data_IF_519626129507
#
_entry.id   IF_519626129507
#
_cell.length_a   1.000
_cell.length_b   1.000
_cell.length_c   1.000
_cell.angle_alpha   90.00
_cell.angle_beta   90.00
_cell.angle_gamma   90.00
#
_symmetry.space_group_name_H-M   'P 1'
#
loop_
_entity.id
_entity.type
_entity.pdbx_description
1 polymer ?
#
# COMPACT_ATOMS: atom_id res chain seq x y z
N UNK A 1 3.72 0.58 -16.58
CA UNK A 1 3.31 1.76 -15.34
C UNK A 1 2.72 1.32 -14.25
N UNK A 2 2.69 1.50 -13.36
CA UNK A 2 2.12 1.49 -11.99
C UNK A 2 1.82 2.68 -11.37
N UNK A 3 0.58 3.25 -11.10
CA UNK A 3 0.06 4.12 -10.05
C UNK A 3 -1.17 3.89 -9.48
N UNK A 4 -1.20 4.90 -7.96
CA UNK A 4 -2.10 4.58 -7.05
C UNK A 4 -3.33 5.51 -7.06
N UNK A 5 -4.73 5.45 -7.38
CA UNK A 5 -5.46 6.15 -7.54
C UNK A 5 -5.98 6.23 -5.73
N UNK A 6 -6.10 7.80 -5.08
CA UNK A 6 -6.40 7.97 -4.14
C UNK A 6 -8.21 8.62 -4.05
N UNK A 7 -9.35 7.90 -3.73
CA UNK A 7 -10.33 8.32 -3.43
C UNK A 7 -10.96 8.75 -1.93
N UNK A 8 -12.26 9.15 -1.71
CA UNK A 8 -12.41 10.00 -0.86
C UNK A 8 -13.29 9.22 0.37
N UNK A 9 -12.47 8.34 0.82
CA UNK A 9 -13.31 6.93 2.03
C UNK A 9 -13.91 8.08 3.19
N UNK A 10 -14.91 7.35 3.23
CA UNK A 10 -15.49 7.89 4.60
C UNK A 10 -15.02 7.57 5.88
N UNK A 11 -14.92 7.97 7.03
CA UNK A 11 -13.69 8.31 8.15
C UNK A 11 -15.37 7.56 9.18
N UNK A 12 -14.99 7.00 10.59
CA UNK A 12 -15.57 6.99 11.12
C UNK A 12 -15.55 8.08 12.36
N UNK A 13 -14.43 8.56 12.42
CA UNK A 13 -13.67 9.94 13.27
C UNK A 13 -14.45 9.41 14.21
N UNK A 14 -13.97 7.90 15.04
CA UNK A 14 -14.16 7.61 16.26
C UNK A 14 -12.53 6.66 16.23
N UNK A 15 -11.63 7.24 17.70
CA UNK A 15 -10.60 6.97 17.71
C UNK A 15 -10.96 5.23 18.81
N UNK A 16 -10.41 4.04 18.28
CA UNK A 16 -10.64 2.90 18.93
C UNK A 16 -9.19 3.15 19.97
N UNK A 17 -9.27 2.98 21.46
CA UNK A 17 -8.48 3.00 22.53
C UNK A 17 -7.80 1.40 22.41
N UNK A 18 -8.19 0.85 22.16
CA UNK A 18 -6.73 -0.75 21.94
C UNK A 18 -6.51 -1.37 20.68
N UNK A 19 -6.20 0.63 19.51
CA UNK A 19 -5.37 0.00 18.64
C UNK A 19 -4.40 0.40 19.51
N UNK A 20 -2.97 -0.29 18.79
CA UNK A 20 -1.82 0.10 19.38
C UNK A 20 -0.74 -0.29 17.91
N UNK A 21 -1.28 -0.75 16.28
CA UNK A 21 -0.45 0.09 15.27
C UNK A 21 -1.28 0.67 14.20
N UNK A 22 -0.83 1.30 13.39
CA UNK A 22 -1.11 1.82 11.71
C UNK A 22 -1.89 0.85 11.43
N UNK A 23 -1.95 -1.00 11.01
CA UNK A 23 -3.17 -1.25 10.60
C UNK A 23 -3.38 -1.53 11.45
N UNK A 24 -4.13 -1.59 12.33
CA UNK A 24 -5.53 -1.56 13.68
C UNK A 24 -6.22 -0.10 13.93
N UNK A 25 -5.28 0.48 13.75
CA UNK A 25 -5.64 2.06 13.59
C UNK A 25 -6.48 2.21 12.43
N UNK A 26 -5.67 1.94 10.93
CA UNK A 26 -6.42 2.56 9.84
C UNK A 26 -7.68 1.45 9.52
N UNK A 27 -7.57 0.21 10.06
CA UNK A 27 -8.84 -0.83 10.22
C UNK A 27 -9.96 -0.07 10.91
N UNK A 28 -9.90 0.56 12.35
CA UNK A 28 -10.75 1.00 13.24
C UNK A 28 -11.40 2.09 12.29
N UNK A 29 -10.55 3.40 11.64
CA UNK A 29 -11.41 4.62 11.20
C UNK A 29 -12.15 4.17 9.74
N UNK A 30 -11.39 3.35 9.08
CA UNK A 30 -11.75 3.57 7.65
C UNK A 30 -13.65 2.76 7.97
N UNK A 31 -14.90 2.82 7.04
CA UNK A 31 -15.99 2.59 7.55
C UNK A 31 -16.09 1.47 6.33
N UNK A 32 -16.64 0.39 6.61
CA UNK A 32 -17.11 -0.79 5.61
C UNK A 32 -17.87 0.57 4.47
N UNK A 33 -17.72 -0.58 3.03
CA UNK A 33 -18.31 -0.31 1.91
C UNK A 33 -18.36 1.26 1.63
N UNK A 34 -17.26 1.61 1.53
CA UNK A 34 -16.86 2.84 1.14
C UNK A 34 -16.08 2.55 -0.10
N UNK A 35 -15.56 4.16 -0.46
CA UNK A 35 -14.83 3.86 -2.47
C UNK A 35 -13.63 3.23 -1.84
N UNK A 36 -13.24 2.37 -3.26
CA UNK A 36 -12.17 2.10 -3.77
C UNK A 36 -10.73 2.90 -4.00
N UNK A 37 -9.63 2.70 -3.10
CA UNK A 37 -8.28 2.99 -3.60
C UNK A 37 -8.05 1.98 -5.17
N UNK A 38 -7.50 2.78 -5.65
CA UNK A 38 -7.30 1.93 -7.29
C UNK A 38 -5.51 1.56 -7.27
N UNK A 39 -5.39 0.55 -7.16
CA UNK A 39 -3.84 0.07 -7.85
C UNK A 39 -4.11 0.44 -9.53
N UNK A 40 -3.35 1.11 -10.15
CA UNK A 40 -3.46 0.67 -11.80
C UNK A 40 -2.20 0.11 -11.83
N UNK A 41 -2.41 -1.32 -12.55
CA UNK A 41 -1.41 -1.86 -12.65
C UNK A 41 -1.34 -2.00 -14.57
N UNK A 42 -0.09 -1.78 -15.66
CA UNK A 42 -0.16 -1.89 -16.90
C UNK A 42 -1.66 -1.58 -17.87
N UNK A 43 -2.17 -0.65 -17.17
CA UNK A 43 -3.49 -0.47 -17.30
C UNK A 43 -4.94 -1.33 -16.93
N UNK A 44 -4.80 -2.13 -15.79
CA UNK A 44 -5.45 -3.23 -15.31
C UNK A 44 -6.05 -2.38 -13.49
N UNK A 45 -7.38 -2.33 -13.41
CA UNK A 45 -7.66 -1.51 -12.39
C UNK A 45 -8.48 -2.54 -11.36
N UNK A 46 -7.03 -2.15 -9.93
CA UNK A 46 -7.59 -3.41 -9.38
C UNK A 46 -8.08 -2.40 -7.56
N UNK A 47 -9.43 -2.69 -7.70
CA UNK A 47 -9.88 -2.16 -6.40
C UNK A 47 -9.48 -2.37 -5.27
N UNK A 48 -8.96 -1.80 -4.08
CA UNK A 48 -8.21 -2.19 -3.10
C UNK A 48 -9.40 -1.18 -1.48
N UNK A 49 -10.01 -2.09 -0.70
CA UNK A 49 -10.79 -1.57 0.33
C UNK A 49 -9.87 -0.41 1.28
N UNK A 50 -10.04 0.31 1.47
CA UNK A 50 -9.31 1.53 2.68
C UNK A 50 -9.07 0.26 3.89
N UNK A 51 -10.28 -0.03 4.16
CA UNK A 51 -10.65 -0.77 5.61
C UNK A 51 -9.56 -1.94 5.52
N UNK A 52 -9.93 -2.81 4.59
CA UNK A 52 -9.11 -4.42 4.43
C UNK A 52 -7.77 -4.71 3.94
N UNK A 53 -7.68 -3.84 2.91
CA UNK A 53 -6.53 -4.23 1.89
C UNK A 53 -5.29 -2.67 1.87
N UNK A 54 -5.78 -1.47 2.47
CA UNK A 54 -4.86 -0.80 2.48
C UNK A 54 -4.17 -0.68 3.69
N UNK A 55 -5.10 -0.61 4.65
CA UNK A 55 -4.61 -0.98 6.32
C UNK A 55 -3.34 -1.74 6.58
N UNK A 56 -4.11 -3.05 6.13
CA UNK A 56 -3.19 -4.09 5.90
C UNK A 56 -1.20 -3.85 5.04
N UNK A 57 -1.43 -3.08 3.92
CA UNK A 57 -0.97 -2.87 2.93
C UNK A 57 0.25 -1.96 3.64
N UNK A 58 0.01 -0.92 4.20
CA UNK A 58 0.58 0.56 4.52
C UNK A 58 1.84 0.30 5.44
N UNK A 59 2.14 -0.70 5.92
CA UNK A 59 3.24 -1.43 6.33
C UNK A 59 4.23 -1.78 5.57
N UNK A 60 3.49 -2.79 4.16
CA UNK A 60 4.25 -2.90 3.12
C UNK A 60 4.94 -1.81 2.69
N UNK A 61 4.32 -1.00 2.42
CA UNK A 61 4.77 0.32 1.55
C UNK A 61 5.59 1.07 2.15
N UNK A 62 5.88 0.90 3.43
CA UNK A 62 7.54 1.53 4.11
C UNK A 62 8.27 0.67 3.95
N UNK A 63 8.04 -0.63 4.11
CA UNK A 63 9.29 -1.78 3.50
C UNK A 63 9.16 -1.78 2.43
N UNK A 64 8.76 -1.21 1.34
CA UNK A 64 9.24 -1.06 -0.18
C UNK A 64 10.19 -0.17 -0.50
N UNK A 65 9.69 1.57 0.58
CA UNK A 65 10.38 2.62 0.45
C UNK A 65 11.59 1.94 1.30
N UNK A 66 11.61 1.82 2.31
CA UNK A 66 13.09 1.28 2.91
C UNK A 66 13.89 0.49 2.02
N UNK A 67 13.28 -0.62 0.79
CA UNK A 67 14.22 -0.89 0.31
C UNK A 67 14.20 0.31 -1.08
N UNK A 68 14.00 0.05 -1.04
CA UNK A 68 14.52 1.55 -2.46
C UNK A 68 15.11 2.72 -1.86
N UNK A 69 15.50 2.93 -0.51
CA UNK A 69 16.14 3.86 -0.51
C UNK A 69 17.42 2.80 -0.12
N UNK A 70 17.71 1.85 0.75
CA UNK A 70 18.62 1.10 0.95
C UNK A 70 19.53 0.42 0.20
N UNK A 71 20.65 -0.40 1.05
CA UNK A 71 21.65 -0.69 -0.19
C UNK A 71 21.38 -2.18 -1.33
N UNK A 72 19.96 -2.51 -0.68
CA UNK A 72 19.46 -4.12 -1.16
C UNK A 72 19.13 -3.76 -2.19
N UNK A 73 19.82 -5.09 -3.11
CA UNK A 73 19.27 -5.12 -4.88
C UNK A 73 18.18 -5.85 -4.94
N UNK A 74 17.13 -6.36 -4.50
CA UNK A 74 15.93 -7.37 -4.02
C UNK A 74 15.54 -7.42 -2.91
N UNK A 75 14.25 -7.32 -2.82
CA UNK A 75 13.27 -7.65 -2.01
C UNK A 75 11.76 -8.31 -2.41
N UNK A 76 11.41 -9.79 -1.45
CA UNK A 76 9.93 -9.82 -1.57
C UNK A 76 8.88 -9.26 -0.56
N UNK A 77 8.12 -8.98 -0.75
CA UNK A 77 6.86 -8.66 -0.50
C UNK A 77 5.30 -9.32 -0.98
N UNK A 78 5.15 -9.55 0.28
CA UNK A 78 3.81 -10.61 0.43
C UNK A 78 2.68 -10.11 0.93
N UNK A 79 1.81 -9.68 -0.21
CA UNK A 79 0.34 -8.89 -0.08
C UNK A 79 -0.27 -9.66 0.84
N UNK A 80 -1.01 -9.48 2.07
CA UNK A 80 -1.74 -10.42 2.91
C UNK A 80 -3.39 -10.38 2.77
N UNK A 81 -3.71 -9.39 1.87
CA UNK A 81 -4.65 -9.01 1.67
C UNK A 81 -5.95 -9.91 1.41
N UNK A 82 -7.31 -10.14 1.73
CA UNK A 82 -8.66 -10.82 1.63
C UNK A 82 -9.00 -10.84 0.18
N UNK A 83 -9.14 -9.35 -0.33
CA UNK A 83 -9.28 -9.80 -1.85
C UNK A 83 -8.17 -9.48 -3.09
N UNK A 84 -6.94 -9.10 -2.18
CA UNK A 84 -5.94 -8.92 -2.91
C UNK A 84 -4.56 -9.52 -2.67
N UNK A 85 -4.71 -10.90 -2.83
CA UNK A 85 -3.41 -11.79 -2.25
C UNK A 85 -2.13 -11.64 -3.39
N UNK A 86 -1.15 -11.59 -3.67
CA UNK A 86 -0.21 -11.30 -4.52
C UNK A 86 1.38 -11.49 -3.77
N UNK A 87 2.81 -11.94 -4.33
CA UNK A 87 3.75 -11.73 -3.77
C UNK A 87 4.30 -11.24 -5.45
N UNK A 88 4.94 -10.22 -5.09
CA UNK A 88 5.91 -9.19 -5.71
C UNK A 88 7.52 -9.71 -5.23
N UNK A 89 8.35 -9.33 -6.24
CA UNK A 89 9.43 -9.36 -6.56
C UNK A 89 9.83 -8.40 -6.60
N UNK A 90 10.18 -7.47 -6.19
CA UNK A 90 11.30 -6.20 -6.76
C UNK A 90 12.78 -6.60 -6.71
N UNK A 91 13.34 -6.00 -7.97
CA UNK A 91 14.77 -6.00 -8.19
C UNK A 91 14.99 -4.63 -8.77
N UNK A 92 16.19 -3.49 -7.90
CA UNK A 92 16.52 -2.52 -8.48
C UNK A 92 17.41 -3.06 -9.58
N UNK A 93 17.37 -1.98 -10.40
CA UNK A 93 18.22 -2.06 -11.88
C UNK A 93 19.62 -0.99 -11.73
N UNK A 94 20.20 -0.94 -12.62
CA UNK A 94 21.66 -0.35 -12.40
C UNK A 94 21.40 1.14 -13.08
N UNK A 95 20.33 1.51 -13.85
CA UNK A 95 19.80 2.40 -14.49
C UNK A 95 18.77 3.67 -13.65
N UNK A 96 18.63 3.19 -12.08
CA UNK A 96 17.32 3.74 -11.87
C UNK A 96 16.35 3.30 -11.37
N UNK A 97 16.03 1.98 -12.58
CA UNK A 97 14.91 1.55 -12.60
C UNK A 97 14.27 0.53 -11.85
N UNK A 98 13.46 -0.03 -11.46
CA UNK A 98 12.85 -1.30 -10.89
C UNK A 98 12.14 -2.48 -11.39
N UNK A 99 12.43 -3.41 -11.40
CA UNK A 99 11.86 -4.46 -12.11
C UNK A 99 10.79 -5.07 -10.92
N UNK A 100 9.67 -5.13 -11.27
CA UNK A 100 8.52 -5.80 -10.20
C UNK A 100 8.20 -7.03 -11.20
N UNK A 101 8.55 -8.25 -10.47
CA UNK A 101 7.47 -9.43 -11.22
C UNK A 101 6.57 -9.95 -9.92
N UNK A 102 5.61 -10.21 -10.11
CA UNK A 102 4.58 -10.11 -9.51
C UNK A 102 3.82 -11.56 -9.89
N UNK A 103 3.02 -12.81 -8.88
CA UNK A 103 2.79 -13.65 -8.27
C UNK A 103 1.54 -13.56 -8.20
N UNK A 104 0.30 -13.36 -8.91
CA UNK A 104 -1.25 -13.12 -8.24
C UNK A 104 -2.15 -14.17 -8.54
N UNK A 105 -2.27 -14.20 -6.69
CA UNK A 105 -3.02 -15.31 -5.66
C UNK A 105 -4.16 -14.94 -6.04
N UNK A 106 -5.10 -14.27 -5.25
CA UNK A 106 -6.38 -13.81 -5.09
C UNK A 106 -6.60 -12.55 -6.09
N UNK A 107 -7.47 -12.13 -6.66
CA UNK A 107 -7.47 -10.69 -7.19
C UNK A 107 -9.02 -10.69 -7.20
N UNK A 108 -9.50 -9.44 -6.73
CA UNK A 108 -11.12 -9.29 -6.81
C UNK A 108 -11.27 -8.51 -8.52
N UNK A 109 -12.92 -9.23 -9.36
CA UNK A 109 -13.09 -9.17 -9.93
C UNK A 109 -12.55 -10.35 -11.46
N UNK A 110 -12.14 -10.90 -11.48
CA UNK A 110 -11.40 -11.86 -12.50
C UNK A 110 -10.55 -11.50 -12.62
N UNK A 111 -9.20 -10.42 -12.51
CA UNK A 111 -8.52 -9.95 -13.03
C UNK A 111 -7.35 -10.89 -13.24
N UNK A 112 -7.35 -12.13 -12.50
CA UNK A 112 -6.19 -12.75 -12.40
C UNK A 112 -5.01 -13.07 -13.51
N UNK A 113 -6.16 -13.49 -14.85
CA UNK A 113 -5.34 -14.38 -15.61
C UNK A 113 -4.99 -13.16 -16.10
N UNK A 114 -5.53 -11.75 -16.46
CA UNK A 114 -5.19 -10.64 -17.12
C UNK A 114 -3.79 -10.05 -16.89
N UNK A 115 -4.07 -10.26 -15.24
CA UNK A 115 -2.51 -9.42 -14.56
C UNK A 115 -1.30 -11.07 -14.75
N UNK A 116 -1.57 -12.05 -14.43
CA UNK A 116 -0.71 -12.94 -14.72
C UNK A 116 -0.03 -13.34 -16.32
N UNK A 117 -0.55 -12.37 -16.95
CA UNK A 117 -0.44 -12.26 -18.87
C UNK A 117 0.41 -11.38 -18.67
N UNK A 118 0.28 -10.34 -17.37
CA UNK A 118 1.17 -8.85 -17.44
C UNK A 118 2.15 -8.77 -15.99
N UNK A 119 2.55 -9.85 -15.97
CA UNK A 119 2.78 -10.36 -14.11
C UNK A 119 4.21 -9.07 -13.95
N UNK A 120 5.12 -8.52 -14.79
CA UNK A 120 6.44 -7.82 -15.01
C UNK A 120 6.03 -6.93 -15.58
N UNK A 121 6.54 -5.62 -14.07
CA UNK A 121 6.49 -4.13 -14.85
C UNK A 121 8.03 -3.71 -14.65
N UNK A 122 8.56 -2.42 -15.52
CA UNK A 122 9.49 -2.00 -15.00
C UNK A 122 9.42 -0.26 -14.66
N UNK A 123 9.29 0.31 -13.58
CA UNK A 123 9.02 1.67 -13.30
C UNK A 123 10.81 2.20 -12.85
N UNK A 124 10.51 3.31 -12.49
CA UNK A 124 11.81 4.28 -12.07
C UNK A 124 11.51 4.53 -10.91
N UNK A 125 12.48 3.93 -9.86
CA UNK A 125 12.42 4.30 -8.45
C UNK A 125 11.64 5.46 -8.00
N UNK A 126 11.83 6.69 -8.48
CA UNK A 126 11.45 7.78 -8.49
C UNK A 126 10.22 8.15 -8.15
N UNK A 127 9.67 7.62 -9.62
CA UNK A 127 8.19 7.48 -9.93
C UNK A 127 7.18 6.39 -9.18
N UNK A 128 7.83 5.14 -8.44
CA UNK A 128 7.04 4.46 -7.40
C UNK A 128 6.91 4.69 -6.43
N UNK A 129 8.29 5.39 -5.75
CA UNK A 129 8.15 5.70 -4.12
C UNK A 129 7.40 6.85 -4.43
N UNK A 130 7.05 8.14 -5.09
CA UNK A 130 6.34 8.65 -5.08
C UNK A 130 4.71 8.56 -5.02
N UNK A 131 4.81 7.43 -5.70
CA UNK A 131 3.01 6.55 -5.63
C UNK A 131 2.62 5.80 -3.82
N UNK A 132 3.46 5.81 -3.54
CA UNK A 132 4.28 4.87 -2.79
C UNK A 132 3.54 6.31 -0.74
N UNK A 133 4.80 6.93 -1.03
CA UNK A 133 4.31 8.64 -0.23
C UNK A 133 2.92 8.98 -0.56
N UNK A 134 2.45 8.96 -1.44
CA UNK A 134 1.26 10.14 -1.44
C UNK A 134 0.16 9.20 -0.78
N UNK A 135 0.64 7.91 -1.07
CA UNK A 135 -0.91 6.98 -0.34
C UNK A 135 -0.68 7.21 1.53
N UNK A 136 0.59 6.79 1.64
CA UNK A 136 1.16 6.85 3.22
C UNK A 136 0.68 8.55 3.74
N UNK A 137 1.05 9.76 3.06
CA UNK A 137 0.68 10.87 3.42
C UNK A 137 -0.67 10.81 3.77
N UNK A 138 -1.59 10.30 2.75
CA UNK A 138 -2.84 10.22 2.87
C UNK A 138 -3.33 9.65 4.05
N UNK A 139 -3.00 8.19 4.25
CA UNK A 139 -3.18 7.35 5.62
C UNK A 139 -2.90 8.26 6.89
N UNK A 140 -1.90 8.72 7.18
CA UNK A 140 -1.54 9.68 8.05
C UNK A 140 -2.51 11.01 8.28
N UNK A 141 -3.15 11.67 7.42
CA UNK A 141 -3.93 12.82 7.73
C UNK A 141 -5.21 12.22 7.81
N UNK A 142 -5.65 10.98 7.34
CA UNK A 142 -6.78 10.42 8.06
C UNK A 142 -6.20 9.86 9.72
N UNK A 143 -5.55 9.00 9.61
CA UNK A 143 -5.21 9.17 11.70
C UNK A 143 -5.73 10.46 12.25
N UNK A 144 -4.44 11.40 11.62
CA UNK A 144 -4.70 12.73 12.27
C UNK A 144 -5.97 13.34 12.84
N UNK A 145 -7.33 13.23 11.33
CA UNK A 145 -8.32 13.77 11.84
C UNK A 145 -8.90 12.67 12.84
N UNK A 146 -8.87 11.93 12.90
CA UNK A 146 -9.33 10.82 13.67
C UNK A 146 -8.85 11.11 15.26
N UNK A 147 -7.71 11.59 15.53
CA UNK A 147 -6.74 12.13 16.52
C UNK A 147 -5.75 10.97 17.39
N UNK A 148 -5.43 10.06 16.50
CA UNK A 148 -3.78 9.16 16.76
C UNK A 148 -2.66 9.88 16.37
N UNK A 149 -1.78 9.42 17.19
CA UNK A 149 -0.76 10.44 17.15
C UNK A 149 0.85 9.07 17.70
N UNK A 150 1.83 9.75 17.75
CA UNK A 150 2.98 8.86 17.92
C UNK A 150 2.61 8.37 19.34
N UNK A 151 2.34 8.68 19.92
CA UNK A 151 2.07 8.12 21.58
C UNK A 151 1.53 6.76 21.90
N UNK A 152 0.57 6.61 20.74
CA UNK A 152 -0.70 6.02 20.68
C UNK A 152 -0.43 4.44 19.99
N UNK A 153 0.16 4.86 18.53
CA UNK A 153 0.69 3.70 17.54
C UNK A 153 2.06 3.55 17.68
N UNK A 154 2.62 2.63 18.05
CA UNK A 154 3.88 2.13 18.41
C UNK A 154 4.95 2.35 16.90
N UNK A 155 3.91 1.75 16.06
CA UNK A 155 5.11 2.25 14.56
C UNK A 155 4.67 3.63 13.87
N UNK A 156 3.82 4.43 14.42
CA UNK A 156 3.55 5.83 13.66
C UNK A 156 4.58 6.82 13.81
N UNK A 157 5.51 6.58 13.74
CA UNK A 157 6.97 7.25 13.48
C UNK A 157 7.77 6.47 12.21
N UNK A 158 7.37 5.56 12.15
CA UNK A 158 8.00 4.72 10.76
C UNK A 158 7.19 5.56 9.66
N UNK A 159 5.84 5.89 10.02
CA UNK A 159 4.69 6.72 8.58
C UNK A 159 5.40 7.90 9.07
N UNK A 160 5.66 8.65 9.79
CA UNK A 160 6.47 10.21 9.88
C UNK A 160 7.88 10.05 9.06
N UNK A 161 8.70 8.73 9.21
CA UNK A 161 9.95 8.79 8.31
C UNK A 161 9.87 8.74 6.63
N UNK A 162 8.65 7.90 6.50
CA UNK A 162 8.94 7.94 4.79
C UNK A 162 7.99 8.84 3.96
N UNK A 163 6.98 9.60 4.86
CA UNK A 163 6.44 10.71 4.18
C UNK A 163 7.00 12.10 3.52
#
# INVERSE_FOLDING_TARGET
>A
MIKIQISNPELSFVKNKDDASIEEALESIFLRNTEYAVLIWENLFIPLSYKYDISIMAKDFIKILEFIEGTDSKIEIHWASNTFSSIWYLTKLQNGELEIKSLWVCVLGELRELLTKKSNICVTQIAFSKELRKMLFFLKDCLDKCGYTANELYDYNLLIKYI
#
